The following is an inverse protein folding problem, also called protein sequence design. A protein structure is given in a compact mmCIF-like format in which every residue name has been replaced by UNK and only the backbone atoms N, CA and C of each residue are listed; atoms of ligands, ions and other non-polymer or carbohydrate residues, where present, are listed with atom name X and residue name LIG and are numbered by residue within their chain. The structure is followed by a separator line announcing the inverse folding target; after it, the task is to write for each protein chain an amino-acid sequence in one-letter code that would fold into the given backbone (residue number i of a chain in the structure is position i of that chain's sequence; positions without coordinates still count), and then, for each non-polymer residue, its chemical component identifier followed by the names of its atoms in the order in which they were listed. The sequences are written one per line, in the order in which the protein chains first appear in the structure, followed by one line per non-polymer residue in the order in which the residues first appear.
data_IF_213433163365
#
_entry.id   IF_213433163365
#
_cell.length_a   1.000
_cell.length_b   1.000
_cell.length_c   1.000
_cell.angle_alpha   90.00
_cell.angle_beta   90.00
_cell.angle_gamma   90.00
#
_symmetry.space_group_name_H-M   'P 1'
#
loop_
_entity.id
_entity.type
_entity.pdbx_description
1 polymer ?
#
# COMPACT_ATOMS: atom_id res chain seq x y z
N UNK A 1 -0.45 15.51 -0.75
CA UNK A 1 -1.19 15.12 -1.54
C UNK A 1 0.05 15.05 -2.81
N UNK A 2 0.65 13.62 -3.22
CA UNK A 2 1.16 13.70 -4.55
C UNK A 2 0.39 13.62 -5.50
N UNK A 3 0.59 14.17 -6.85
CA UNK A 3 -0.01 14.41 -8.41
C UNK A 3 0.51 13.34 -9.07
N UNK A 4 0.20 13.35 -9.95
CA UNK A 4 0.78 12.33 -11.30
C UNK A 4 1.27 13.63 -12.25
N UNK A 5 3.03 13.24 -12.28
CA UNK A 5 3.78 13.76 -12.81
C UNK A 5 4.01 13.48 -14.38
N UNK A 6 4.37 14.59 -15.74
CA UNK A 6 4.80 13.88 -16.35
C UNK A 6 5.43 12.88 -16.79
N UNK A 7 5.69 12.01 -17.33
CA UNK A 7 6.77 10.91 -17.35
C UNK A 7 8.02 10.86 -18.05
N UNK A 8 9.30 11.22 -17.77
CA UNK A 8 9.96 11.99 -18.50
C UNK A 8 10.45 11.50 -19.81
N UNK A 9 11.08 11.71 -21.07
CA UNK A 9 11.78 10.89 -22.07
C UNK A 9 12.25 9.87 -22.10
N UNK A 10 11.89 8.67 -22.10
CA UNK A 10 12.53 7.24 -22.39
C UNK A 10 12.13 6.81 -20.89
N UNK A 11 11.61 7.17 -20.06
CA UNK A 11 11.11 6.93 -19.18
C UNK A 11 9.74 6.17 -18.38
N UNK A 12 9.19 6.05 -17.34
CA UNK A 12 8.26 5.14 -16.97
C UNK A 12 7.34 6.07 -15.31
N UNK A 13 6.62 5.52 -14.93
CA UNK A 13 5.61 5.84 -14.91
C UNK A 13 6.53 6.25 -13.02
N UNK A 14 7.00 4.82 -12.82
CA UNK A 14 7.91 4.78 -11.44
C UNK A 14 8.93 6.00 -11.61
N UNK A 15 9.42 6.15 -12.56
CA UNK A 15 10.35 7.65 -12.58
C UNK A 15 9.61 9.07 -12.23
N UNK A 16 8.33 8.83 -11.87
CA UNK A 16 7.23 10.42 -11.65
C UNK A 16 7.30 10.30 -9.99
N UNK A 17 7.60 9.47 -9.41
CA UNK A 17 7.16 8.59 -7.93
C UNK A 17 7.68 10.12 -7.26
N UNK A 18 7.25 10.42 -6.33
CA UNK A 18 8.45 11.35 -5.37
C UNK A 18 9.44 10.56 -4.40
N UNK A 19 8.38 9.06 -4.04
CA UNK A 19 9.55 8.18 -3.39
C UNK A 19 9.19 7.09 -3.95
N UNK A 20 10.08 6.09 -4.29
CA UNK A 20 10.00 4.65 -4.77
C UNK A 20 10.05 3.70 -3.80
N UNK A 21 9.59 2.54 -3.32
CA UNK A 21 9.10 2.01 -2.26
C UNK A 21 11.11 1.02 -2.26
N UNK A 22 11.65 0.95 -3.53
CA UNK A 22 13.07 0.28 -3.71
C UNK A 22 13.89 1.53 -2.70
N UNK A 23 13.37 2.77 -2.61
CA UNK A 23 14.48 3.62 -1.88
C UNK A 23 13.86 4.19 -0.50
N UNK A 24 13.30 3.03 0.28
CA UNK A 24 12.77 2.86 1.62
C UNK A 24 14.12 2.70 2.54
N UNK A 25 14.19 3.13 3.56
CA UNK A 25 15.32 2.59 3.99
C UNK A 25 14.71 1.39 5.11
N UNK A 26 15.63 0.41 5.37
CA UNK A 26 15.55 -0.70 6.42
C UNK A 26 16.56 -0.94 6.69
N UNK A 27 16.54 -0.79 8.28
CA UNK A 27 17.90 -0.97 9.24
C UNK A 27 17.61 -2.90 9.24
N UNK A 28 18.38 -3.68 8.68
CA UNK A 28 18.93 -5.49 8.79
C UNK A 28 19.50 -5.30 10.37
N UNK A 29 20.52 -4.47 10.76
CA UNK A 29 20.80 -4.88 12.15
C UNK A 29 20.05 -4.32 13.00
N UNK A 30 18.92 -3.75 12.95
CA UNK A 30 17.33 -3.38 14.18
C UNK A 30 16.21 -3.81 13.72
N UNK A 31 16.12 -5.41 13.55
CA UNK A 31 15.09 -6.42 12.76
C UNK A 31 14.06 -5.84 12.07
N UNK A 32 15.09 -5.01 10.79
CA UNK A 32 14.59 -4.48 9.39
C UNK A 32 13.51 -3.33 10.16
N UNK A 33 13.88 -2.48 11.32
CA UNK A 33 13.10 -1.19 11.22
C UNK A 33 12.77 -0.30 9.85
N UNK A 34 11.64 0.17 9.60
CA UNK A 34 11.26 0.44 8.46
C UNK A 34 11.41 2.05 8.60
N UNK A 35 11.81 2.72 8.06
CA UNK A 35 11.88 4.25 8.21
C UNK A 35 10.52 4.77 7.98
N UNK A 36 9.91 5.75 9.13
CA UNK A 36 8.64 6.02 9.17
C UNK A 36 8.58 6.85 7.31
N UNK A 37 8.89 7.76 7.83
CA UNK A 37 8.73 9.24 7.23
C UNK A 37 8.88 8.53 5.47
N UNK A 38 9.60 7.88 4.72
CA UNK A 38 10.29 7.87 3.42
C UNK A 38 8.60 6.48 3.03
N UNK A 39 8.66 5.83 4.19
CA UNK A 39 7.47 4.64 3.68
C UNK A 39 6.55 5.24 3.65
N UNK A 40 6.14 6.45 4.17
CA UNK A 40 4.82 6.65 4.17
C UNK A 40 4.77 7.88 2.96
N UNK A 41 5.90 8.56 2.56
CA UNK A 41 6.05 9.13 1.16
C UNK A 41 5.86 8.32 0.08
N UNK A 42 6.50 7.22 0.24
CA UNK A 42 6.50 5.98 -0.73
C UNK A 42 4.70 5.37 -1.07
N UNK A 43 4.39 5.29 0.16
CA UNK A 43 2.86 5.01 0.25
C UNK A 43 1.92 6.15 -0.88
N UNK A 44 2.53 7.25 -0.25
CA UNK A 44 1.36 8.61 -0.37
C UNK A 44 1.94 9.00 -2.30
N UNK A 45 3.11 8.09 -3.24
CA UNK A 45 3.57 8.37 -4.11
C UNK A 45 2.46 7.00 -4.90
N UNK A 46 2.50 5.74 -4.36
CA UNK A 46 1.60 4.53 -5.09
C UNK A 46 -0.27 5.40 -5.02
N UNK A 47 -0.60 6.41 -4.58
CA UNK A 47 -1.83 6.91 -4.45
C UNK A 47 -2.14 7.15 -6.16
N UNK A 48 -0.92 7.93 -6.35
CA UNK A 48 -1.04 8.56 -8.01
C UNK A 48 -1.52 7.23 -9.07
N UNK A 49 -0.85 6.18 -8.87
CA UNK A 49 -1.42 4.69 -9.94
C UNK A 49 -3.03 5.00 -9.87
N UNK A 50 -3.79 4.99 -9.18
CA UNK A 50 -5.66 5.27 -9.11
C UNK A 50 -5.48 6.24 -9.91
N UNK A 51 -4.52 7.50 -9.66
CA UNK A 51 -5.14 8.43 -11.01
C UNK A 51 -4.55 8.08 -12.14
N UNK A 52 -3.85 7.49 -12.59
CA UNK A 52 -3.62 6.81 -13.86
C UNK A 52 -4.66 5.93 -14.45
N UNK A 53 -5.34 5.24 -13.56
CA UNK A 53 -6.27 3.92 -13.90
C UNK A 53 -7.74 5.04 -14.37
N UNK A 54 -7.49 6.40 -13.74
CA UNK A 54 -8.33 7.21 -14.38
C UNK A 54 -9.56 7.28 -14.13
N UNK A 55 -10.80 6.31 -13.23
CA UNK A 55 -11.53 6.12 -12.79
C UNK A 55 -12.07 6.84 -11.65
N UNK A 56 -13.21 7.19 -11.40
CA UNK A 56 -13.86 8.26 -9.99
C UNK A 56 -13.97 7.38 -9.12
N UNK A 57 -14.49 5.88 -9.82
CA UNK A 57 -14.41 4.64 -8.68
C UNK A 57 -13.27 4.10 -7.97
N UNK A 58 -12.25 4.53 -8.41
CA UNK A 58 -10.71 4.10 -7.41
C UNK A 58 -10.77 4.97 -6.48
N UNK A 59 -11.60 6.16 -6.32
CA UNK A 59 -11.39 7.45 -5.09
C UNK A 59 -11.68 6.78 -3.74
N UNK A 60 -12.76 5.78 -3.17
CA UNK A 60 -12.38 4.65 -2.24
C UNK A 60 -11.36 4.56 -2.21
N UNK A 61 -10.94 3.81 -2.56
CA UNK A 61 -9.25 3.31 -2.21
C UNK A 61 -8.33 4.00 -2.01
N UNK A 62 -8.18 5.15 -2.38
CA UNK A 62 -6.91 6.44 -2.41
C UNK A 62 -7.61 6.65 -1.43
N UNK A 63 -8.68 6.78 -1.09
CA UNK A 63 -9.37 7.81 0.06
C UNK A 63 -8.58 7.21 1.52
N UNK A 64 -9.19 5.47 1.41
CA UNK A 64 -8.80 4.88 2.54
C UNK A 64 -7.57 4.73 2.84
N UNK A 65 -6.66 4.49 1.68
CA UNK A 65 -5.16 4.42 1.57
C UNK A 65 -4.68 6.35 2.46
N UNK A 66 -5.16 6.66 1.52
CA UNK A 66 -4.55 8.44 2.47
C UNK A 66 -4.90 8.56 3.84
N UNK A 67 -6.02 8.26 4.14
CA UNK A 67 -6.50 8.27 5.96
C UNK A 67 -5.72 7.87 6.13
N UNK A 68 -5.58 6.03 6.37
CA UNK A 68 -4.41 5.56 6.92
C UNK A 68 -2.85 6.18 7.47
N UNK A 69 -1.97 6.51 6.02
CA UNK A 69 -1.37 7.63 5.71
C UNK A 69 -1.22 8.16 6.76
N UNK A 70 -2.60 9.61 7.13
CA UNK A 70 -2.74 10.25 7.82
C UNK A 70 -2.51 9.60 9.66
N UNK A 71 -3.14 8.31 9.83
CA UNK A 71 -2.98 8.54 10.95
C UNK A 71 -1.42 8.16 11.57
N UNK A 72 -1.09 7.49 10.88
CA UNK A 72 0.57 7.39 11.06
C UNK A 72 1.42 8.48 10.99
N UNK A 73 1.19 9.87 10.07
CA UNK A 73 1.72 10.65 10.12
C UNK A 73 1.46 11.51 11.22
N UNK A 74 0.19 11.61 11.59
CA UNK A 74 -0.21 12.45 12.81
C UNK A 74 0.89 12.10 14.16
N UNK A 75 0.30 10.57 14.15
CA UNK A 75 1.23 9.77 15.58
C UNK A 75 3.00 10.55 14.97
N UNK A 76 3.76 10.07 13.87
CA UNK A 76 4.79 10.61 13.84
C UNK A 76 4.95 12.56 14.26
N UNK A 77 3.91 12.90 14.03
CA UNK A 77 4.19 14.62 14.40
C UNK A 77 4.43 14.45 15.92
N UNK A 78 3.32 13.96 16.42
CA UNK A 78 3.04 14.07 17.77
C UNK A 78 4.37 13.59 18.59
N UNK A 79 4.76 12.74 18.01
CA UNK A 79 6.28 11.94 18.85
C UNK A 79 6.74 11.57 17.92
N UNK A 80 8.35 12.28 17.39
CA UNK A 80 8.95 12.14 16.27
C UNK A 80 9.87 11.55 16.60
N UNK A 81 10.59 11.42 17.82
CA UNK A 81 11.73 10.97 18.01
C UNK A 81 11.32 9.11 18.77
N UNK A 82 10.11 8.92 18.51
CA UNK A 82 9.61 7.43 19.00
C UNK A 82 8.63 7.26 18.03
N UNK A 83 9.30 7.68 16.89
CA UNK A 83 7.80 6.94 16.06
C UNK A 83 9.10 7.50 14.65
N UNK A 84 11.10 7.25 14.13
CA UNK A 84 11.15 7.44 13.70
C UNK A 84 11.27 5.95 12.63
N UNK A 85 11.11 4.33 13.23
CA UNK A 85 11.09 3.67 12.77
C UNK A 85 9.41 3.23 12.82
N UNK A 86 8.56 2.41 11.60
CA UNK A 86 7.39 1.88 11.94
C UNK A 86 7.18 1.04 13.17
N UNK A 87 7.88 -0.25 13.50
CA UNK A 87 8.22 -0.59 14.05
C UNK A 87 8.19 -0.16 15.57
N UNK A 88 8.78 0.99 15.94
CA UNK A 88 8.96 2.54 17.19
C UNK A 88 7.68 2.78 17.28
N UNK A 89 7.08 3.27 15.82
CA UNK A 89 5.88 3.71 15.82
C UNK A 89 4.78 3.11 16.52
N UNK A 90 4.81 2.13 15.94
CA UNK A 90 3.45 0.99 17.08
C UNK A 90 3.90 0.69 18.63
N UNK A 91 5.18 0.20 18.77
CA UNK A 91 5.26 0.18 20.31
C UNK A 91 5.37 1.01 20.64
N UNK A 92 5.42 2.36 20.38
CA UNK A 92 5.48 3.38 21.61
C UNK A 92 3.73 3.88 21.61
N UNK A 93 3.20 4.26 20.65
CA UNK A 93 1.65 4.29 20.30
C UNK A 93 0.81 3.48 21.52
N UNK A 94 1.16 1.96 21.19
CA UNK A 94 0.55 1.14 22.08
C UNK A 94 0.73 1.32 23.68
N UNK A 95 1.64 2.12 24.19
CA UNK A 95 2.59 2.16 25.74
C UNK A 95 1.31 3.27 26.29
N UNK A 96 0.92 4.19 25.16
CA UNK A 96 0.02 5.23 25.51
C UNK A 96 -1.59 4.65 25.93
N UNK A 97 -1.62 3.36 25.59
CA UNK A 97 -3.18 3.03 25.45
C UNK A 97 -3.92 3.43 23.92
N UNK A 98 -3.38 4.11 23.01
CA UNK A 98 -3.86 4.25 21.93
C UNK A 98 -3.50 3.73 20.61
N UNK A 99 -4.09 3.47 19.45
CA UNK A 99 -4.17 2.42 18.70
C UNK A 99 -4.01 2.92 17.46
N UNK A 100 -4.32 4.30 16.99
CA UNK A 100 -5.31 4.85 15.88
C UNK A 100 -4.11 4.64 14.78
N UNK A 101 -2.93 4.60 14.76
CA UNK A 101 -1.59 4.81 14.01
C UNK A 101 -1.40 3.81 13.66
N UNK A 102 -1.42 2.22 14.65
CA UNK A 102 -1.39 0.90 14.82
C UNK A 102 -2.40 0.48 13.93
N UNK A 103 -4.11 1.20 14.02
CA UNK A 103 -4.81 0.56 13.30
C UNK A 103 -4.96 1.06 11.55
N UNK A 104 -4.30 2.16 11.85
CA UNK A 104 -4.03 3.07 10.17
C UNK A 104 -2.46 1.58 9.73
N UNK A 105 -1.96 1.50 10.33
CA UNK A 105 -0.88 0.80 9.60
C UNK A 105 -1.22 -0.66 9.16
N UNK A 106 -2.05 -1.36 10.03
CA UNK A 106 -2.35 -2.45 9.31
C UNK A 106 -3.64 -2.36 8.21
N UNK A 107 -4.64 -1.54 8.21
CA UNK A 107 -5.16 -1.17 7.14
C UNK A 107 -4.36 -0.64 5.71
N UNK A 108 -3.54 0.06 6.19
CA UNK A 108 -2.26 0.81 4.97
C UNK A 108 -1.49 -0.94 4.18
N UNK A 109 -1.33 -1.60 5.11
CA UNK A 109 -0.29 -2.65 4.92
C UNK A 109 -1.25 -3.42 4.07
N UNK A 110 -2.67 -4.03 4.15
CA UNK A 110 -3.90 -4.65 3.57
C UNK A 110 -4.04 -3.98 2.05
N UNK A 111 -4.10 -2.44 1.91
CA UNK A 111 -4.05 -1.80 1.23
C UNK A 111 -3.06 -1.80 -0.10
N UNK A 112 -2.01 -1.77 0.61
CA UNK A 112 -0.87 -1.74 -0.31
C UNK A 112 -0.34 -3.10 -1.03
N UNK A 113 -0.77 -4.59 0.02
CA UNK A 113 -1.03 -6.09 -0.44
C UNK A 113 -2.02 -6.20 -1.82
N UNK A 114 -3.22 -5.78 -1.57
CA UNK A 114 -3.70 -5.77 -2.16
C UNK A 114 -3.07 -5.17 -4.12
N UNK A 115 -2.61 -4.28 -3.70
CA UNK A 115 -2.28 -3.38 -5.22
C UNK A 115 -0.86 -4.05 -5.36
N UNK A 116 0.06 -4.57 -4.76
CA UNK A 116 1.16 -5.42 -5.30
C UNK A 116 0.40 -6.94 -5.84
N UNK A 117 -0.37 -7.47 -5.01
CA UNK A 117 -0.44 -8.82 -5.49
C UNK A 117 -1.17 -8.38 -6.92
N UNK A 118 -2.28 -7.31 -6.86
CA UNK A 118 -3.32 -7.50 -8.36
C UNK A 118 -2.40 -6.75 -9.62
N UNK A 119 -1.28 -5.83 -9.10
CA UNK A 119 -0.23 -5.40 -10.53
C UNK A 119 0.89 -7.16 -10.63
N UNK A 120 1.08 -7.36 -9.53
CA UNK A 120 2.15 -8.70 -9.48
C UNK A 120 1.62 -9.87 -10.64
N UNK A 121 0.53 -10.38 -10.19
CA UNK A 121 -0.75 -11.38 -11.03
C UNK A 121 -0.95 -10.70 -12.64
N UNK A 122 -0.90 -9.31 -12.71
CA UNK A 122 -1.62 -9.14 -14.24
C UNK A 122 0.09 -8.60 -14.80
N UNK A 123 1.03 -8.74 -14.36
CA UNK A 123 2.39 -8.93 -15.05
C UNK A 123 3.08 -10.26 -15.29
N UNK A 124 2.50 -11.21 -14.37
CA UNK A 124 2.76 -12.85 -14.67
C UNK A 124 1.36 -13.35 -15.89
N UNK A 125 0.45 -12.75 -15.44
CA UNK A 125 -0.22 -13.50 -16.85
C UNK A 125 -0.71 -12.31 -17.62
N UNK A 126 0.11 -12.39 -18.85
CA UNK A 126 -0.88 -10.73 -19.73
C UNK A 126 -1.77 -11.14 -20.78
N UNK A 127 -2.25 -12.35 -20.27
CA UNK A 127 -3.71 -12.14 -21.12
C UNK A 127 -4.85 -11.76 -20.40
N UNK A 128 -4.54 -11.98 -18.88
CA UNK A 128 -5.50 -11.14 -17.86
C UNK A 128 -5.91 -9.97 -18.47
N UNK A 129 -7.25 -9.20 -18.04
CA UNK A 129 -7.66 -7.82 -17.58
C UNK A 129 -7.24 -7.69 -16.70
N UNK A 130 -7.13 -6.56 -16.42
CA UNK A 130 -6.57 -5.92 -15.03
C UNK A 130 -7.56 -5.46 -13.83
N UNK A 131 -9.09 -5.96 -14.64
CA UNK A 131 -10.17 -6.29 -13.40
C UNK A 131 -10.33 -7.72 -13.08
N UNK A 132 -9.64 -8.69 -13.94
CA UNK A 132 -9.44 -9.94 -13.26
C UNK A 132 -8.58 -9.92 -12.38
N UNK A 133 -7.32 -9.58 -12.09
CA UNK A 133 -6.14 -9.57 -11.28
C UNK A 133 -6.68 -8.80 -9.81
N UNK A 134 -7.02 -7.84 -10.06
CA UNK A 134 -7.90 -6.63 -9.03
C UNK A 134 -8.98 -7.81 -8.41
N UNK A 135 -9.70 -8.12 -8.88
CA UNK A 135 -11.13 -9.19 -8.01
C UNK A 135 -10.00 -9.94 -7.43
N UNK A 136 -9.25 -10.74 -7.94
CA UNK A 136 -8.47 -12.01 -7.11
C UNK A 136 -7.76 -11.50 -5.97
N UNK A 137 -6.78 -10.68 -6.18
CA UNK A 137 -6.04 -9.87 -4.92
C UNK A 137 -7.15 -8.82 -4.31
N UNK A 138 -8.22 -8.54 -4.15
CA UNK A 138 -9.22 -8.37 -3.30
C UNK A 138 -9.81 -9.39 -2.40
N UNK A 139 -10.14 -10.25 -3.54
CA UNK A 139 -10.93 -11.24 -2.53
C UNK A 139 -9.41 -12.52 -1.55
N UNK A 140 -8.59 -12.16 -1.97
CA UNK A 140 -7.15 -12.91 -0.93
C UNK A 140 -6.97 -11.78 0.15
N UNK A 141 -7.40 -10.40 0.43
CA UNK A 141 -6.50 -9.27 0.65
C UNK A 141 -7.54 -8.85 1.81
N UNK A 142 -8.51 -7.50 0.83
CA UNK A 142 -9.35 -6.98 1.78
C UNK A 142 -10.81 -7.29 1.63
N UNK A 143 -11.37 -8.10 1.03
CA UNK A 143 -12.19 -8.58 0.79
C UNK A 143 -12.93 -9.19 2.00
N UNK A 144 -11.76 -9.92 3.17
CA UNK A 144 -12.55 -10.51 4.30
C UNK A 144 -12.59 -9.26 5.40
N UNK A 145 -12.57 -8.35 5.56
CA UNK A 145 -12.41 -7.82 6.13
C UNK A 145 -13.29 -6.18 6.14
N UNK A 146 -13.68 -6.19 4.93
CA UNK A 146 -14.68 -5.05 4.28
C UNK A 146 -16.27 -5.30 4.85
N UNK A 147 -16.45 -4.93 5.68
CA UNK A 147 -18.50 -5.08 5.71
C UNK A 147 -18.98 -5.28 4.39
N UNK A 148 -20.33 -5.56 4.78
CA UNK A 148 -21.31 -5.83 3.62
C UNK A 148 -21.50 -4.47 2.61
N UNK A 149 -21.46 -3.70 3.51
CA UNK A 149 -21.77 -2.24 2.80
C UNK A 149 -20.52 -1.50 1.88
N UNK A 150 -18.92 -2.23 2.62
CA UNK A 150 -18.05 -1.38 1.49
C UNK A 150 -17.53 -2.02 0.60
N UNK A 151 -18.07 -3.69 0.90
CA UNK A 151 -17.81 -4.89 -0.37
C UNK A 151 -18.45 -4.45 -1.66
N UNK A 152 -19.45 -3.58 -2.03
CA UNK A 152 -20.02 -3.51 -3.21
C UNK A 152 -19.14 -2.36 -3.94
N UNK A 153 -18.94 -1.23 -3.08
CA UNK A 153 -17.68 0.01 -3.42
C UNK A 153 -16.84 -0.77 -4.31
N UNK A 154 -15.94 -1.34 -3.28
CA UNK A 154 -14.44 -1.91 -3.99
C UNK A 154 -14.98 -2.99 -5.32
N UNK A 155 -15.93 -3.62 -5.20
CA UNK A 155 -16.51 -4.21 -6.45
C UNK A 155 -16.77 -3.88 -7.78
N UNK A 156 -17.59 -2.50 -7.60
CA UNK A 156 -17.34 -1.70 -8.51
C UNK A 156 -16.45 -0.92 -9.16
N UNK A 157 -15.30 -0.39 -8.02
CA UNK A 157 -14.14 0.09 -8.53
C UNK A 157 -13.21 -1.14 -9.68
N UNK A 158 -13.09 -2.33 -9.14
CA UNK A 158 -12.48 -3.34 -9.86
C UNK A 158 -13.12 -3.52 -11.20
N UNK A 159 -14.54 -3.09 -11.60
CA UNK A 159 -15.13 -3.76 -12.13
C UNK A 159 -14.54 -1.86 -13.06
N UNK A 160 -14.87 -1.15 -13.06
CA UNK A 160 -13.93 0.05 -13.56
C UNK A 160 -12.17 0.59 -13.79
N UNK A 161 -11.39 -0.81 -13.32
CA UNK A 161 -10.69 -0.91 -14.03
C UNK A 161 -10.30 -0.68 -15.63
N UNK A 162 -9.36 0.07 -16.15
CA UNK A 162 -9.09 -0.19 -17.51
C UNK A 162 -9.03 -1.40 -18.17
N UNK A 163 -8.84 -1.29 -19.19
CA UNK A 163 -8.80 -2.26 -20.24
C UNK A 163 -6.91 -2.64 -20.03
N UNK A 164 -6.09 -3.67 -19.44
CA UNK A 164 -4.43 -3.74 -19.45
C UNK A 164 -4.36 -3.35 -20.43
N UNK A 165 -4.21 -3.13 -21.90
CA UNK A 165 -3.57 -2.36 -23.03
C UNK A 165 -3.35 -0.83 -22.76
N UNK A 166 -4.41 -0.42 -22.23
CA UNK A 166 -4.79 1.11 -22.27
C UNK A 166 -3.86 1.36 -20.84
N UNK A 167 -4.32 0.69 -19.69
CA UNK A 167 -3.34 1.26 -18.86
C UNK A 167 -1.69 0.82 -18.85
N UNK A 168 -1.13 -0.04 -19.34
CA UNK A 168 0.66 -0.07 -19.74
C UNK A 168 0.62 1.08 -20.37
N UNK A 169 -0.04 1.60 -21.23
CA UNK A 169 0.56 2.48 -22.50
C UNK A 169 0.81 4.03 -21.69
N UNK A 170 -0.12 4.18 -20.73
CA UNK A 170 0.24 5.45 -19.83
C UNK A 170 0.76 5.41 -18.45
N UNK A 171 2.04 4.13 -18.70
CA UNK A 171 2.96 3.63 -17.50
C UNK A 171 4.39 3.96 -18.30
N UNK A 172 3.79 4.25 -19.94
CA UNK A 172 5.59 4.27 -20.35
C UNK A 172 5.49 4.01 -22.04
N UNK A 173 6.14 4.84 -22.66
CA UNK A 173 6.21 4.50 -24.22
C UNK A 173 6.96 3.00 -24.38
N UNK A 174 7.42 2.25 -23.83
CA UNK A 174 8.21 1.45 -23.91
C UNK A 174 8.06 0.26 -22.79
N UNK A 175 7.07 -0.63 -23.51
CA UNK A 175 6.10 -1.65 -21.93
C UNK A 175 7.57 -2.59 -21.57
N UNK A 176 8.49 -2.64 -22.36
CA UNK A 176 9.31 -3.91 -21.85
C UNK A 176 10.36 -3.40 -20.53
N UNK A 177 10.51 -1.71 -20.86
CA UNK A 177 10.75 -1.16 -19.98
C UNK A 177 9.81 -0.74 -18.37
N UNK A 178 8.81 -0.65 -18.78
CA UNK A 178 7.76 -0.02 -17.84
C UNK A 178 7.56 -1.74 -17.05
N UNK A 179 7.40 -2.68 -17.24
CA UNK A 179 7.34 -4.29 -17.08
C UNK A 179 8.35 -4.64 -16.04
N UNK A 180 9.78 -4.50 -16.63
CA UNK A 180 11.26 -4.32 -15.60
C UNK A 180 11.13 -2.98 -14.37
N UNK A 181 10.54 -1.85 -14.87
CA UNK A 181 10.66 -1.22 -13.83
C UNK A 181 9.52 -1.59 -12.68
N UNK A 182 8.59 -1.55 -12.83
CA UNK A 182 7.37 -2.57 -12.29
C UNK A 182 7.53 -3.49 -11.45
N UNK A 183 8.14 -4.75 -11.98
CA UNK A 183 8.81 -5.98 -11.12
C UNK A 183 9.71 -5.74 -10.16
N UNK A 184 11.21 -4.64 -10.52
CA UNK A 184 11.74 -4.17 -9.51
C UNK A 184 11.08 -3.43 -8.03
N UNK A 185 10.24 -2.27 -8.67
CA UNK A 185 9.28 -1.63 -7.57
C UNK A 185 8.38 -2.61 -6.49
N UNK A 186 7.38 -3.44 -7.43
CA UNK A 186 6.66 -4.68 -6.67
C UNK A 186 7.41 -5.24 -5.55
N UNK A 187 8.51 -5.69 -6.61
CA UNK A 187 9.68 -6.51 -5.65
C UNK A 187 9.82 -6.12 -4.23
N UNK A 188 10.66 -5.14 -4.27
CA UNK A 188 10.52 -4.19 -2.86
C UNK A 188 9.78 -3.74 -2.25
N UNK A 189 8.23 -3.41 -2.68
CA UNK A 189 7.13 -3.62 -1.93
C UNK A 189 6.51 -4.68 -0.95
N UNK A 190 6.53 -5.77 -1.79
CA UNK A 190 6.33 -6.91 -1.58
C UNK A 190 7.03 -6.99 -0.08
N UNK A 191 8.80 -6.88 -0.44
CA UNK A 191 9.53 -7.37 1.15
C UNK A 191 8.92 -6.43 1.83
N UNK A 192 9.00 -5.18 1.55
CA UNK A 192 7.95 -4.22 3.03
C UNK A 192 7.05 -4.78 3.53
N UNK A 193 5.93 -5.24 2.87
CA UNK A 193 4.88 -6.03 3.30
C UNK A 193 5.26 -7.17 3.92
N UNK A 194 5.74 -7.70 3.71
CA UNK A 194 6.25 -9.11 4.09
C UNK A 194 6.90 -8.95 5.68
N UNK A 195 7.37 -7.90 6.03
CA UNK A 195 8.68 -7.40 7.02
C UNK A 195 7.53 -6.59 8.08
N UNK A 196 6.16 -6.07 7.96
CA UNK A 196 5.60 -5.30 8.38
C UNK A 196 4.65 -6.25 9.14
N UNK A 197 3.86 -7.58 7.87
CA UNK A 197 2.96 -8.17 8.31
C UNK A 197 3.65 -9.24 9.69
N UNK A 198 4.70 -9.36 9.31
CA UNK A 198 5.57 -10.42 10.45
C UNK A 198 5.68 -9.89 11.77
N UNK A 199 5.81 -8.53 11.60
CA UNK A 199 6.09 -7.43 12.94
C UNK A 199 4.43 -7.20 13.83
N UNK A 200 3.25 -7.06 12.73
CA UNK A 200 1.80 -6.66 13.05
C UNK A 200 1.40 -8.22 13.68
N UNK A 201 2.47 -9.14 13.76
CA UNK A 201 1.53 -10.54 14.01
C UNK A 201 2.14 -10.61 15.93
N UNK A 202 3.19 -9.99 15.92
CA UNK A 202 3.54 -10.32 17.46
C UNK A 202 3.15 -9.43 18.27
N UNK A 203 3.33 -10.24 19.26
CA UNK A 203 2.62 -9.79 20.33
C UNK A 203 2.29 -8.42 20.87
N UNK A 204 4.22 -7.51 21.07
CA UNK A 204 4.54 -6.01 21.11
C UNK A 204 3.61 -5.20 19.97
N UNK A 205 3.08 -5.98 18.55
CA UNK A 205 2.25 -4.82 17.97
C UNK A 205 0.42 -4.95 17.93
N UNK A 206 0.34 -5.99 19.29
CA UNK A 206 -1.14 -6.29 19.35
C UNK A 206 -1.59 -5.30 20.66
N UNK A 207 -2.85 -4.39 20.80
CA UNK A 207 -2.88 -4.17 21.91
C UNK A 207 -3.67 -4.84 22.71
N UNK A 208 -3.47 -5.08 24.36
CA UNK A 208 -4.10 -5.92 25.13
C UNK A 208 -5.57 -5.15 25.26
N UNK A 209 -5.98 -4.44 25.19
CA UNK A 209 -7.50 -3.28 25.38
C UNK A 209 -8.01 -3.84 24.43
N UNK A 210 -7.74 -4.21 23.14
CA UNK A 210 -8.34 -4.53 21.82
C UNK A 210 -8.79 -6.32 21.99
N UNK A 211 -9.98 -6.74 21.34
CA UNK A 211 -10.28 -8.21 21.57
C UNK A 211 -9.51 -8.72 21.00
N UNK A 212 -9.22 -9.69 21.17
CA UNK A 212 -9.24 -10.69 20.35
C UNK A 212 -9.51 -11.25 19.07
N UNK A 213 -10.64 -10.89 18.93
CA UNK A 213 -11.99 -11.19 18.20
C UNK A 213 -11.56 -9.76 17.12
N UNK A 214 -10.89 -8.50 18.01
CA UNK A 214 -10.77 -7.47 16.82
C UNK A 214 -9.58 -7.37 15.91
N UNK A 215 -8.23 -8.01 16.97
CA UNK A 215 -7.06 -8.30 16.43
C UNK A 215 -7.15 -9.88 14.70
N UNK A 216 -8.04 -10.79 15.10
CA UNK A 216 -8.02 -11.62 14.43
C UNK A 216 -9.31 -11.14 12.82
N UNK A 217 -10.05 -10.13 13.25
CA UNK A 217 -10.29 -9.56 12.10
C UNK A 217 -9.28 -8.29 11.60
N UNK A 218 -8.21 -8.27 12.37
CA UNK A 218 -7.07 -7.39 11.88
C UNK A 218 -5.96 -7.84 11.19
N UNK A 219 -5.73 -9.16 11.32
CA UNK A 219 -4.76 -9.89 10.68
C UNK A 219 -5.72 -11.12 9.48
#
# INVERSE_FOLDING_TARGET
MATVKAIPPGGTFIDTLDKSFVDVPVNKEKDNAIATTEFLQAAESLTTLFDVMGSVAFNPVKNDIGGNIKKLRERQLAAPAESETLQDLVINELKTKKHTATEGLVWLVRGLDFTCIALSQNLATSTDELSVSFRNAYGETLKPHHSFMVKPIFSAAMSACPYRKDFYVKLGDDNSKVEAALRVWLSALENLIAILKGFLDRKEAKCEQASDEFWDDMI
#
